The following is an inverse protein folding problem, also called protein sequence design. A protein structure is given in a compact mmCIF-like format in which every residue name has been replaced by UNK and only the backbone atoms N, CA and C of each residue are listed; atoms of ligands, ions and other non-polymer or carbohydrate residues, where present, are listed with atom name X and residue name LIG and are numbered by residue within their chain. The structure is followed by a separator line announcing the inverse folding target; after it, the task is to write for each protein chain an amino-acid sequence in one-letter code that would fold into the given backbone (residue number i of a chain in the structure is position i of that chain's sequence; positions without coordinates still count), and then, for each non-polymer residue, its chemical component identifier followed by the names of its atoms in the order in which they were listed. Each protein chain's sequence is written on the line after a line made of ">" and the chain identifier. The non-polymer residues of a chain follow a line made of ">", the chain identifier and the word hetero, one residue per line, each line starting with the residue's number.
data_IF_355824474144
#
_entry.id   IF_355824474144
#
_cell.length_a   1.000
_cell.length_b   1.000
_cell.length_c   1.000
_cell.angle_alpha   90.00
_cell.angle_beta   90.00
_cell.angle_gamma   90.00
#
_symmetry.space_group_name_H-M   'P 1'
#
loop_
_entity.id
_entity.type
_entity.pdbx_description
1 polymer ?
#
# COMPACT_ATOMS: atom_id res chain seq x y z
N UNK A 1 -64.46 4.98 4.96
CA UNK A 1 -63.34 5.85 3.91
C UNK A 1 -62.51 6.41 4.84
N UNK A 2 -61.21 7.14 4.59
CA UNK A 2 -60.17 6.45 4.05
C UNK A 2 -59.03 6.43 5.20
N UNK A 3 -58.09 5.68 5.60
CA UNK A 3 -56.78 6.03 6.84
C UNK A 3 -56.04 6.89 5.39
N UNK A 4 -55.36 8.44 6.65
CA UNK A 4 -54.77 9.37 5.64
C UNK A 4 -52.99 8.80 6.56
N UNK A 5 -52.75 8.31 5.77
CA UNK A 5 -51.40 8.15 5.35
C UNK A 5 -50.32 9.03 6.44
N UNK A 6 -49.38 9.50 7.26
CA UNK A 6 -48.42 10.20 7.59
C UNK A 6 -47.18 10.54 6.45
N UNK A 7 -46.60 11.86 6.37
CA UNK A 7 -45.38 11.78 5.54
C UNK A 7 -44.13 11.84 6.82
N UNK A 8 -43.76 11.25 6.95
CA UNK A 8 -42.34 11.52 8.00
C UNK A 8 -40.97 10.45 7.44
N UNK A 9 -41.12 10.41 6.27
CA UNK A 9 -40.08 10.04 5.16
C UNK A 9 -39.45 10.78 4.35
N UNK A 10 -40.06 12.03 4.66
CA UNK A 10 -39.12 13.30 3.79
C UNK A 10 -38.05 13.76 4.10
N UNK A 11 -37.73 13.94 5.84
CA UNK A 11 -36.42 14.29 6.41
C UNK A 11 -35.51 13.56 6.48
N UNK A 12 -36.08 12.18 6.48
CA UNK A 12 -34.61 11.32 6.67
C UNK A 12 -33.82 11.11 5.27
N UNK A 13 -34.29 11.31 4.23
CA UNK A 13 -33.93 11.18 2.71
C UNK A 13 -33.07 12.52 2.78
N UNK A 14 -33.29 13.95 2.95
CA UNK A 14 -32.49 15.18 2.90
C UNK A 14 -31.57 15.05 3.82
N UNK A 15 -31.55 14.47 5.15
CA UNK A 15 -30.15 14.23 6.39
C UNK A 15 -29.40 13.36 5.59
N UNK A 16 -29.81 12.14 5.03
CA UNK A 16 -29.03 11.17 4.39
C UNK A 16 -27.84 11.86 3.19
N UNK A 17 -28.41 12.42 2.26
CA UNK A 17 -28.01 13.19 0.87
C UNK A 17 -27.12 14.49 1.46
N UNK A 18 -27.15 14.97 2.89
CA UNK A 18 -26.27 16.30 3.16
C UNK A 18 -25.23 15.32 3.84
N UNK A 19 -25.39 14.11 4.55
CA UNK A 19 -24.54 13.17 4.91
C UNK A 19 -23.69 12.88 4.20
N UNK A 20 -24.31 12.05 2.89
CA UNK A 20 -23.41 11.69 2.00
C UNK A 20 -22.46 12.88 1.20
N UNK A 21 -23.01 14.49 1.15
CA UNK A 21 -22.48 15.33 0.73
C UNK A 21 -21.35 15.71 1.54
N UNK A 22 -21.41 15.92 2.64
CA UNK A 22 -20.46 15.90 3.56
C UNK A 22 -19.21 15.29 3.38
N UNK A 23 -19.26 14.04 3.52
CA UNK A 23 -18.00 13.04 3.35
C UNK A 23 -17.55 13.02 1.92
N UNK A 24 -18.21 13.00 1.07
CA UNK A 24 -17.64 13.31 -0.27
C UNK A 24 -17.01 14.65 -0.26
N UNK A 25 -17.16 15.80 0.04
CA UNK A 25 -16.36 16.67 0.43
C UNK A 25 -15.31 17.18 1.40
N UNK A 26 -15.13 16.13 2.17
CA UNK A 26 -14.45 16.01 3.26
C UNK A 26 -12.85 15.00 2.76
N UNK A 27 -13.54 14.13 1.78
CA UNK A 27 -12.54 13.34 1.10
C UNK A 27 -11.40 14.15 0.02
N UNK A 28 -12.32 14.91 -0.94
CA UNK A 28 -11.84 16.02 -1.95
C UNK A 28 -10.58 16.51 -1.53
N UNK A 29 -10.43 17.51 0.26
CA UNK A 29 -10.09 17.72 1.06
C UNK A 29 -8.99 17.42 1.65
N UNK A 30 -8.27 16.48 1.38
CA UNK A 30 -7.50 15.27 1.88
C UNK A 30 -6.70 14.83 0.63
N UNK A 31 -6.60 15.67 -0.69
CA UNK A 31 -6.00 15.38 -1.75
C UNK A 31 -4.59 16.27 -2.33
N UNK A 32 -4.71 17.18 -1.19
CA UNK A 32 -4.16 18.58 -1.90
C UNK A 32 -2.69 18.68 -1.10
N UNK A 33 -2.42 18.13 -0.36
CA UNK A 33 -0.81 18.82 0.14
C UNK A 33 -0.17 17.00 0.18
N UNK A 34 0.78 17.12 -0.52
CA UNK A 34 2.30 16.62 -0.82
C UNK A 34 2.55 16.03 -2.18
N UNK A 35 2.85 17.10 -2.92
CA UNK A 35 3.38 17.55 -4.56
C UNK A 35 4.66 18.02 -4.39
N UNK A 36 5.55 18.19 -3.17
CA UNK A 36 6.14 18.85 -2.82
C UNK A 36 7.67 17.89 -2.59
N UNK A 37 7.71 16.85 -3.02
CA UNK A 37 9.23 15.79 -3.51
C UNK A 37 9.17 15.71 -4.72
N UNK A 38 8.93 16.15 -5.43
CA UNK A 38 8.96 15.77 -6.97
C UNK A 38 10.51 16.87 -7.70
N UNK A 39 11.47 16.38 -6.92
CA UNK A 39 12.92 16.69 -6.91
C UNK A 39 13.63 16.21 -5.83
N UNK A 40 14.33 14.87 -5.91
CA UNK A 40 16.06 14.92 -5.61
C UNK A 40 16.48 13.40 -5.64
N UNK A 41 17.50 13.27 -6.11
CA UNK A 41 18.13 11.93 -6.48
C UNK A 41 18.25 10.84 -7.19
N UNK A 42 18.75 10.97 -8.39
CA UNK A 42 19.68 10.09 -8.61
C UNK A 42 20.67 9.00 -8.53
N UNK A 43 20.27 8.40 -7.37
CA UNK A 43 21.36 7.94 -6.76
C UNK A 43 21.02 6.40 -5.99
N UNK A 44 22.02 5.38 -6.35
CA UNK A 44 22.05 3.98 -6.12
C UNK A 44 20.42 3.39 -6.17
N UNK A 45 20.69 3.22 -7.22
CA UNK A 45 19.06 2.58 -8.02
C UNK A 45 18.33 1.23 -6.48
N UNK A 46 17.75 2.11 -5.86
CA UNK A 46 16.63 0.95 -5.03
C UNK A 46 15.73 0.46 -5.69
N UNK A 47 14.61 -1.04 -4.57
CA UNK A 47 13.66 -1.45 -5.87
C UNK A 47 12.83 -0.61 -6.30
N UNK A 48 13.26 -0.79 -7.68
CA UNK A 48 11.89 0.41 -8.56
C UNK A 48 10.31 -0.03 -8.25
N UNK A 49 9.54 0.67 -7.60
CA UNK A 49 8.10 -0.05 -7.32
C UNK A 49 7.17 -0.01 -8.45
N UNK A 50 7.46 1.00 -9.20
CA UNK A 50 6.57 0.18 -11.19
C UNK A 50 7.09 -1.51 -11.38
N UNK A 51 8.42 -1.56 -11.05
CA UNK A 51 8.63 -3.11 -11.47
C UNK A 51 8.24 -3.85 -10.56
N UNK A 52 8.20 -3.70 -9.32
CA UNK A 52 7.80 -4.40 -8.15
C UNK A 52 6.11 -4.83 -8.48
N UNK A 53 5.38 -3.64 -8.83
CA UNK A 53 3.72 -3.54 -8.75
C UNK A 53 3.93 -4.55 -10.43
N UNK A 54 4.42 -4.03 -11.82
CA UNK A 54 4.27 -5.10 -12.60
C UNK A 54 4.33 -6.77 -12.59
N UNK A 55 5.15 -6.91 -11.48
CA UNK A 55 5.26 -8.14 -11.34
C UNK A 55 4.45 -8.49 -10.33
N UNK A 56 4.09 -8.16 -9.38
CA UNK A 56 2.52 -8.35 -8.67
C UNK A 56 1.52 -8.86 -9.46
N UNK A 57 1.08 -7.65 -10.48
CA UNK A 57 0.33 -7.62 -11.58
C UNK A 57 0.08 -8.62 -12.55
N UNK A 58 1.64 -8.75 -12.57
CA UNK A 58 1.58 -10.66 -13.61
C UNK A 58 1.08 -11.82 -12.35
N UNK A 59 1.88 -11.81 -11.41
CA UNK A 59 2.00 -13.21 -10.69
C UNK A 59 0.55 -13.38 -10.20
N UNK A 60 0.05 -12.52 -9.87
CA UNK A 60 -1.32 -12.60 -8.44
C UNK A 60 -2.55 -11.92 -10.01
N UNK A 61 -2.44 -11.75 -10.99
CA UNK A 61 -3.66 -10.86 -12.23
C UNK A 61 -4.58 -10.01 -11.36
N UNK A 62 -3.59 -8.76 -10.96
CA UNK A 62 -3.99 -8.02 -10.18
C UNK A 62 -5.19 -7.33 -10.78
N UNK A 63 -6.42 -7.04 -10.69
CA UNK A 63 -7.11 -5.63 -11.39
C UNK A 63 -6.29 -4.09 -11.70
N UNK A 64 -6.87 -3.47 -12.38
CA UNK A 64 -6.06 -1.88 -12.42
C UNK A 64 -6.25 -1.32 -11.05
N UNK A 65 -7.93 -1.46 -10.12
CA UNK A 65 -8.10 -0.93 -9.06
C UNK A 65 -6.84 -1.33 -7.53
N UNK A 66 -7.10 -2.51 -8.00
CA UNK A 66 -5.66 -3.09 -6.68
C UNK A 66 -4.77 -3.02 -6.78
N UNK A 67 -3.68 -2.58 -8.65
CA UNK A 67 -3.04 -2.01 -8.93
C UNK A 67 -2.73 -0.32 -8.41
N UNK A 68 -3.79 0.42 -8.86
CA UNK A 68 -3.53 1.53 -8.48
C UNK A 68 -3.70 1.88 -6.62
N UNK A 69 -4.50 0.97 -5.92
CA UNK A 69 -4.22 1.17 -4.25
C UNK A 69 -2.82 0.48 -3.92
N UNK A 70 -2.53 -0.60 -4.37
CA UNK A 70 -0.94 -1.06 -4.34
C UNK A 70 0.02 -0.39 -4.77
N UNK A 71 0.32 0.48 -5.54
CA UNK A 71 0.93 2.10 -6.18
C UNK A 71 1.90 2.67 -4.95
N UNK A 72 0.61 3.17 -4.15
CA UNK A 72 1.51 4.29 -3.42
C UNK A 72 2.04 3.36 -2.02
N UNK A 73 1.68 1.60 -1.76
CA UNK A 73 2.48 1.21 -0.84
C UNK A 73 3.66 0.98 -1.10
N UNK A 74 4.28 0.58 -2.57
CA UNK A 74 5.03 0.69 -2.64
C UNK A 74 6.14 1.64 -2.96
N UNK A 75 5.68 2.43 -3.36
CA UNK A 75 6.10 3.58 -3.42
C UNK A 75 6.59 4.22 -1.87
N UNK A 76 5.78 4.33 -0.73
CA UNK A 76 5.44 4.30 0.50
C UNK A 76 6.99 3.56 0.79
N UNK A 77 7.15 2.30 0.54
CA UNK A 77 7.93 1.44 1.15
C UNK A 77 9.33 1.57 0.74
N UNK A 78 9.89 1.91 -0.43
CA UNK A 78 10.56 2.46 -1.41
C UNK A 78 11.82 3.81 -0.58
N UNK A 79 10.49 4.86 -0.26
CA UNK A 79 10.74 5.40 0.35
C UNK A 79 11.48 5.20 1.70
N UNK A 80 10.82 4.43 2.67
CA UNK A 80 11.43 4.09 3.86
C UNK A 80 12.33 2.85 3.94
N UNK A 81 12.63 2.34 2.86
CA UNK A 81 13.85 1.83 2.34
C UNK A 81 15.27 2.55 2.36
N UNK A 82 14.66 3.49 1.45
CA UNK A 82 15.59 4.87 1.38
C UNK A 82 16.51 5.84 2.46
N UNK A 83 15.36 5.88 3.13
CA UNK A 83 15.80 7.07 4.43
C UNK A 83 16.79 5.80 5.61
N UNK A 84 15.95 4.57 5.67
CA UNK A 84 16.88 3.81 6.45
C UNK A 84 18.54 2.96 5.90
N UNK A 85 18.66 3.24 4.54
CA UNK A 85 19.83 3.32 4.28
C UNK A 85 20.86 4.00 4.25
N UNK A 86 20.14 5.57 4.36
CA UNK A 86 20.87 6.81 4.01
C UNK A 86 21.32 6.86 5.65
N UNK A 87 20.20 6.37 6.56
CA UNK A 87 20.69 6.62 7.78
C UNK A 87 21.72 5.96 8.78
N UNK A 88 22.02 4.61 7.40
CA UNK A 88 22.72 3.63 7.94
C UNK A 88 23.91 3.18 7.22
N UNK A 89 24.41 3.96 6.27
CA UNK A 89 25.60 4.74 5.49
C UNK A 89 26.93 4.45 5.94
N UNK A 90 26.73 4.71 6.99
CA UNK A 90 27.94 5.54 8.10
C UNK A 90 28.61 4.48 9.42
N UNK A 91 28.05 3.15 8.70
CA UNK A 91 28.53 1.77 9.43
C UNK A 91 27.70 1.57 10.56
N UNK A 92 26.57 1.31 10.20
CA UNK A 92 25.30 1.19 11.46
C UNK A 92 25.42 -0.22 11.84
N UNK A 93 24.30 -0.52 12.88
CA UNK A 93 24.05 -1.62 12.93
C UNK A 93 23.85 -2.61 12.37
N UNK A 94 24.21 -3.52 11.41
CA UNK A 94 23.53 -4.38 10.82
C UNK A 94 22.24 -5.40 11.34
N UNK A 95 22.28 -5.62 12.23
CA UNK A 95 21.19 -6.56 13.27
C UNK A 95 19.99 -5.43 13.02
N UNK A 96 20.53 -4.21 13.53
CA UNK A 96 19.29 -3.42 13.96
C UNK A 96 18.94 -2.82 12.44
N UNK A 97 19.38 -2.98 11.03
CA UNK A 97 19.22 -2.44 10.16
C UNK A 97 18.05 -3.46 9.49
N UNK A 98 18.59 -5.03 9.93
CA UNK A 98 17.98 -5.79 9.37
C UNK A 98 16.60 -5.83 10.07
N UNK A 99 16.31 -6.03 11.53
CA UNK A 99 15.42 -5.80 11.74
C UNK A 99 14.28 -4.31 11.54
N UNK A 100 14.92 -3.54 11.19
CA UNK A 100 13.51 -2.52 10.48
C UNK A 100 13.54 -2.90 9.08
N UNK A 101 14.46 -3.12 8.37
CA UNK A 101 13.94 -3.98 7.05
C UNK A 101 12.50 -5.03 7.18
N UNK A 102 13.07 -6.27 8.14
CA UNK A 102 11.99 -6.94 8.31
C UNK A 102 10.60 -6.51 8.60
N UNK A 103 10.63 -5.08 9.69
CA UNK A 103 9.26 -4.63 9.86
C UNK A 103 8.68 -3.72 8.81
N UNK A 104 9.73 -3.41 8.11
CA UNK A 104 9.10 -2.57 6.73
C UNK A 104 8.29 -3.39 5.94
N UNK A 105 8.89 -4.66 5.35
CA UNK A 105 8.25 -5.59 5.07
C UNK A 105 7.13 -6.47 5.32
N UNK A 106 7.12 -6.52 6.50
CA UNK A 106 6.32 -6.74 7.47
C UNK A 106 4.53 -5.90 7.06
N UNK A 107 4.83 -4.84 7.51
CA UNK A 107 4.09 -3.77 7.37
C UNK A 107 3.69 -3.97 5.83
N UNK A 108 4.27 -3.75 4.83
CA UNK A 108 4.29 -3.42 3.47
C UNK A 108 3.35 -4.98 2.88
N UNK A 109 3.15 -5.99 3.56
CA UNK A 109 2.73 -7.48 3.27
C UNK A 109 1.30 -6.91 3.80
N UNK A 110 1.09 -6.42 4.97
CA UNK A 110 -0.66 -6.36 5.11
C UNK A 110 -1.23 -5.72 4.83
N UNK A 111 -0.42 -4.33 4.44
CA UNK A 111 -1.13 -3.25 3.41
C UNK A 111 -1.36 -4.07 2.34
N UNK A 112 -0.70 -4.61 1.35
CA UNK A 112 -0.88 -5.42 0.33
C UNK A 112 -2.16 -6.62 0.74
N UNK A 113 -1.70 -7.59 1.50
CA UNK A 113 -3.05 -8.40 1.74
C UNK A 113 -4.53 -7.77 1.93
N UNK A 114 -4.40 -6.58 2.75
CA UNK A 114 -5.97 -5.64 2.65
C UNK A 114 -6.06 -5.79 1.55
N UNK A 115 -5.77 -5.59 0.40
CA UNK A 115 -6.58 -5.31 -1.04
C UNK A 115 -6.53 -6.27 -1.90
N UNK A 116 -6.26 -7.91 -1.47
CA UNK A 116 -5.94 -8.92 -2.33
C UNK A 116 -7.21 -9.27 -2.13
N UNK A 117 -7.80 -10.53 -3.09
CA UNK A 117 -8.55 -11.20 -2.57
C UNK A 117 -8.53 -12.75 -2.03
N UNK A 118 -9.21 -13.65 -1.03
CA UNK A 118 -8.55 -14.58 -0.47
C UNK A 118 -7.61 -15.76 -1.36
N UNK A 119 -7.63 -15.62 -2.51
CA UNK A 119 -6.86 -16.67 -3.14
C UNK A 119 -5.81 -16.06 -3.71
N UNK A 120 -5.96 -14.64 -4.16
CA UNK A 120 -4.44 -14.10 -4.34
C UNK A 120 -3.59 -13.98 -2.90
N UNK A 121 -4.53 -13.76 -1.68
CA UNK A 121 -3.52 -14.17 -0.32
C UNK A 121 -2.81 -15.23 -0.36
N UNK A 122 -3.36 -16.57 -0.91
CA UNK A 122 -2.31 -17.62 -1.09
C UNK A 122 -1.13 -17.65 -1.69
N UNK A 123 -1.93 -17.46 -3.04
CA UNK A 123 -1.02 -16.88 -4.41
C UNK A 123 0.58 -16.18 -3.70
N UNK A 124 0.18 -14.82 -2.83
CA UNK A 124 1.24 -13.91 -2.44
C UNK A 124 2.20 -14.72 -1.49
N UNK A 125 1.35 -15.29 -0.68
CA UNK A 125 2.13 -16.09 0.57
C UNK A 125 2.78 -16.88 -0.36
N UNK A 126 2.48 -17.91 -1.14
CA UNK A 126 3.35 -18.77 -2.03
C UNK A 126 5.03 -18.18 -2.89
N UNK A 127 4.56 -17.03 -3.12
CA UNK A 127 5.32 -15.93 -3.93
C UNK A 127 6.43 -15.57 -3.17
N UNK A 128 5.94 -14.87 -2.00
CA UNK A 128 7.23 -14.99 -0.33
C UNK A 128 7.51 -16.27 -0.10
N UNK A 129 7.12 -17.68 -0.30
CA UNK A 129 7.67 -18.41 1.08
C UNK A 129 8.80 -18.68 -0.72
N UNK A 130 8.68 -18.69 -1.95
CA UNK A 130 9.41 -19.28 -3.29
C UNK A 130 11.00 -18.11 -3.19
N UNK A 131 10.40 -16.93 -2.57
CA UNK A 131 11.60 -15.70 -2.80
C UNK A 131 12.50 -15.95 -1.64
N UNK A 132 11.78 -16.51 -0.43
CA UNK A 132 12.65 -16.53 0.76
C UNK A 132 13.61 -17.86 0.92
N UNK A 133 13.14 -18.95 -0.12
CA UNK A 133 13.70 -20.32 0.03
C UNK A 133 14.61 -20.05 -1.44
N UNK A 134 14.72 -19.37 -2.01
CA UNK A 134 15.30 -18.64 -3.22
C UNK A 134 17.05 -17.91 -2.84
N UNK A 135 16.83 -18.00 -1.19
CA UNK A 135 18.29 -17.33 -0.46
C UNK A 135 19.74 -18.24 -1.07
N UNK A 136 19.96 -18.34 -1.93
CA UNK A 136 21.13 -18.97 -2.31
C UNK A 136 22.11 -19.81 -0.72
N UNK A 137 22.47 -20.91 -0.63
CA UNK A 137 23.49 -21.09 0.46
C UNK A 137 24.43 -20.19 -0.11
N UNK A 138 24.84 -19.36 0.84
CA UNK A 138 25.92 -18.81 1.17
C UNK A 138 27.49 -19.54 1.05
N UNK A 139 28.01 -19.77 -0.27
CA UNK A 139 29.08 -20.22 -0.89
C UNK A 139 29.73 -19.73 -0.14
N UNK A 140 30.49 -20.04 1.43
CA UNK A 140 31.21 -19.67 2.34
C UNK A 140 32.86 -19.79 1.10
N UNK A 141 33.70 -19.19 0.66
CA UNK A 141 34.45 -19.44 0.15
C UNK A 141 35.53 -18.32 1.36
#
# INVERSE_FOLDING_TARGET
>A
MRPVETPVQSESASRAIIQILLITLAICLISTILVANAFSFEGRRGSDPEKMLSHLTEELALSDDQANQIRPILEAQAEKRQKLFSESSSGGDRRAMREQMRVIHEETDRQIESILTPEQIEQFQELRKRMRGKKRPMQNG
#
